data_IF_538758890301
#
_entry.id   IF_538758890301
#
_cell.length_a   1.000
_cell.length_b   1.000
_cell.length_c   1.000
_cell.angle_alpha   90.00
_cell.angle_beta   90.00
_cell.angle_gamma   90.00
#
_symmetry.space_group_name_H-M   'P 1'
#
loop_
_entity.id
_entity.type
_entity.pdbx_description
1 polymer ?
#
# COMPACT_ATOMS: atom_id res chain seq x y z
N UNK A 1 -6.36 -1.49 29.83
CA UNK A 1 -7.34 -1.06 29.28
C UNK A 1 -8.03 -1.83 27.94
N UNK A 2 -8.90 -2.10 28.21
CA UNK A 2 -9.23 -3.01 26.34
C UNK A 2 -10.04 -1.73 25.69
N UNK A 3 -9.59 -1.79 24.50
CA UNK A 3 -9.77 -0.79 23.36
C UNK A 3 -11.16 -1.15 23.17
N UNK A 4 -12.36 -0.12 22.71
CA UNK A 4 -13.07 -0.75 21.65
C UNK A 4 -12.55 -1.06 20.44
N UNK A 5 -13.06 -2.16 19.90
CA UNK A 5 -12.32 -3.11 18.36
C UNK A 5 -13.56 -2.58 17.06
N UNK A 6 -12.88 -2.33 15.89
CA UNK A 6 -14.12 -2.65 15.34
C UNK A 6 -13.50 -3.38 13.70
N UNK A 7 -13.86 -3.30 13.23
CA UNK A 7 -13.44 -4.11 11.83
C UNK A 7 -12.88 -2.74 11.06
N UNK A 8 -12.46 -3.12 9.85
CA UNK A 8 -11.66 -2.47 8.84
C UNK A 8 -12.48 -1.62 7.79
N UNK A 9 -12.97 -2.74 7.51
CA UNK A 9 -14.08 -2.27 6.54
C UNK A 9 -15.29 -1.19 7.53
N UNK A 10 -15.35 -1.24 8.57
CA UNK A 10 -16.48 -0.50 8.74
C UNK A 10 -16.02 1.16 9.39
N UNK A 11 -14.82 1.12 8.80
CA UNK A 11 -13.92 2.14 9.04
C UNK A 11 -13.37 3.07 7.99
N UNK A 12 -13.06 2.15 6.60
CA UNK A 12 -12.66 2.31 5.00
C UNK A 12 -13.13 1.78 4.33
N UNK A 13 -12.86 2.09 3.43
CA UNK A 13 -13.75 1.47 1.93
C UNK A 13 -12.13 0.50 1.67
N UNK A 14 -12.83 -0.59 1.07
CA UNK A 14 -11.75 -1.95 0.54
C UNK A 14 -11.89 -2.18 -0.87
N UNK A 15 -11.30 -1.31 -2.17
CA UNK A 15 -11.57 -0.95 -3.11
C UNK A 15 -10.18 -2.40 -3.45
N UNK A 16 -11.38 -3.60 -4.11
CA UNK A 16 -10.06 -3.92 -5.25
C UNK A 16 -10.21 -3.53 -6.69
N UNK A 17 -9.10 -3.52 -7.00
CA UNK A 17 -8.98 -3.18 -8.30
C UNK A 17 -9.31 -3.79 -9.67
N UNK A 18 -9.44 -3.19 -10.34
CA UNK A 18 -10.00 -3.81 -12.32
C UNK A 18 -9.40 -4.94 -12.32
N UNK A 19 -9.98 -5.53 -13.25
CA UNK A 19 -10.05 -6.62 -13.85
C UNK A 19 -9.31 -6.21 -15.44
N UNK A 20 -8.75 -5.43 -15.69
CA UNK A 20 -7.84 -4.98 -16.95
C UNK A 20 -7.39 -6.38 -17.83
N UNK A 21 -7.27 -6.56 -19.17
CA UNK A 21 -7.42 -7.04 -19.97
C UNK A 21 -5.82 -7.25 -20.17
N UNK A 22 -4.88 -7.72 -19.43
CA UNK A 22 -3.06 -8.02 -19.65
C UNK A 22 -2.33 -7.58 -21.26
N UNK A 23 -3.28 -7.64 -22.08
CA UNK A 23 -2.56 -8.06 -23.95
C UNK A 23 -2.82 -6.25 -23.99
N UNK A 24 -3.85 -5.77 -23.72
CA UNK A 24 -4.55 -4.49 -23.89
C UNK A 24 -3.11 -3.38 -23.16
N UNK A 25 -2.60 -3.51 -22.31
CA UNK A 25 -1.37 -3.54 -21.44
C UNK A 25 -0.63 -2.45 -22.39
N UNK A 26 -0.19 -1.39 -22.51
CA UNK A 26 1.11 -0.43 -23.30
C UNK A 26 2.51 -0.47 -22.19
N UNK A 27 3.87 -0.30 -23.05
CA UNK A 27 5.01 -0.31 -21.94
C UNK A 27 5.65 1.26 -23.29
N UNK A 28 4.52 1.66 -23.81
CA UNK A 28 5.36 2.81 -24.40
C UNK A 28 4.90 4.20 -23.46
N UNK A 29 4.74 4.52 -22.07
CA UNK A 29 4.38 5.29 -21.09
C UNK A 29 2.97 5.90 -21.91
N UNK A 30 1.89 5.79 -22.48
CA UNK A 30 1.00 6.81 -22.97
C UNK A 30 -0.07 5.86 -22.18
N UNK A 31 -0.76 6.83 -21.13
CA UNK A 31 -1.70 6.72 -20.57
C UNK A 31 -1.56 7.06 -19.06
N UNK A 32 -2.16 6.49 -18.06
CA UNK A 32 -2.10 6.33 -16.65
C UNK A 32 -1.49 4.61 -15.97
N UNK A 33 -0.62 5.19 -15.01
CA UNK A 33 0.28 3.75 -14.75
C UNK A 33 -0.46 3.03 -14.05
N UNK A 34 -0.55 1.83 -14.27
CA UNK A 34 -1.09 0.49 -13.46
C UNK A 34 -0.50 0.07 -12.47
N UNK A 35 -0.83 -0.09 -10.94
CA UNK A 35 -0.43 -0.89 -9.56
C UNK A 35 -1.01 -1.95 -9.86
N UNK A 36 -0.07 -3.07 -10.08
CA UNK A 36 -0.12 -4.52 -9.96
C UNK A 36 0.74 -4.68 -8.65
N UNK A 37 0.05 -5.93 -8.32
CA UNK A 37 0.97 -6.80 -7.32
C UNK A 37 2.30 -6.59 -7.21
N UNK A 38 3.10 -6.42 -8.34
CA UNK A 38 4.69 -6.59 -8.56
C UNK A 38 5.22 -5.42 -8.54
N UNK A 39 4.24 -4.56 -8.28
CA UNK A 39 4.90 -3.00 -8.15
C UNK A 39 4.64 -2.68 -6.57
N UNK A 40 4.13 -3.48 -5.91
CA UNK A 40 4.08 -3.11 -4.36
C UNK A 40 5.74 -4.10 -3.83
N UNK A 41 5.95 -3.18 -3.06
CA UNK A 41 7.01 -3.41 -2.30
C UNK A 41 6.86 -3.47 -0.63
N UNK A 42 7.41 -3.72 0.24
CA UNK A 42 7.60 -3.19 1.56
C UNK A 42 7.22 -2.12 1.43
N UNK A 43 6.36 -0.91 1.91
CA UNK A 43 6.13 0.36 2.13
C UNK A 43 6.24 1.29 0.77
N UNK A 44 6.47 0.44 -0.19
CA UNK A 44 6.57 1.52 -1.10
C UNK A 44 6.38 0.98 -2.60
N UNK A 45 6.30 1.83 -3.82
CA UNK A 45 6.48 1.42 -5.16
C UNK A 45 7.41 1.33 -5.98
N UNK A 46 7.64 0.10 -6.63
CA UNK A 46 8.76 -0.07 -7.64
C UNK A 46 8.42 0.38 -8.82
N UNK A 47 9.09 0.55 -9.36
CA UNK A 47 8.55 1.08 -11.21
C UNK A 47 10.00 0.32 -11.91
N UNK A 48 10.20 0.44 -13.06
CA UNK A 48 10.97 -0.12 -14.10
C UNK A 48 10.67 -0.97 -15.54
N UNK A 49 11.23 -1.79 -15.90
CA UNK A 49 10.48 -2.80 -17.53
C UNK A 49 9.44 -2.72 -17.42
N UNK A 50 8.79 -3.45 -16.06
CA UNK A 50 7.62 -4.09 -15.64
C UNK A 50 6.60 -3.77 -15.87
N UNK A 51 6.91 -1.47 -15.86
CA UNK A 51 5.70 -0.13 -15.40
C UNK A 51 4.88 -0.91 -16.57
N UNK A 52 3.48 -0.99 -16.48
CA UNK A 52 2.53 -0.81 -17.77
C UNK A 52 2.07 0.05 -17.34
N UNK A 53 0.76 0.85 -18.77
CA UNK A 53 0.21 2.03 -18.80
C UNK A 53 -1.57 1.63 -19.48
N UNK A 54 -2.47 2.40 -18.79
CA UNK A 54 -3.61 2.09 -19.19
C UNK A 54 -3.38 3.75 -20.40
N UNK A 55 -4.68 3.07 -21.05
CA UNK A 55 -5.11 4.66 -22.53
C UNK A 55 -6.59 4.55 -22.69
N UNK A 56 -6.98 2.90 -22.73
CA UNK A 56 -8.29 3.44 -22.86
C UNK A 56 -9.38 3.25 -21.74
N UNK A 57 -10.04 4.73 -21.91
CA UNK A 57 -11.11 5.25 -21.25
C UNK A 57 -12.58 5.27 -21.68
N UNK A 58 -12.46 4.43 -22.25
CA UNK A 58 -14.16 3.67 -23.03
C UNK A 58 -15.32 3.79 -21.61
N UNK A 59 -14.73 2.98 -20.91
CA UNK A 59 -15.60 1.98 -19.69
C UNK A 59 -15.17 3.24 -19.04
N UNK A 60 -15.74 3.64 -17.53
CA UNK A 60 -15.85 4.35 -16.65
C UNK A 60 -14.78 3.79 -15.39
N UNK A 61 -13.41 4.09 -15.47
CA UNK A 61 -12.89 4.02 -14.37
C UNK A 61 -12.49 4.35 -12.95
N UNK A 62 -13.20 5.80 -13.07
CA UNK A 62 -13.12 6.64 -12.04
C UNK A 62 -12.75 6.08 -10.60
N UNK A 63 -13.42 5.03 -10.02
CA UNK A 63 -13.82 4.59 -8.71
C UNK A 63 -11.72 3.56 -8.06
N UNK A 64 -11.51 3.57 -9.56
CA UNK A 64 -10.21 2.53 -9.53
C UNK A 64 -8.81 3.52 -9.65
N UNK A 65 -9.11 5.41 -9.81
CA UNK A 65 -7.88 5.93 -9.39
C UNK A 65 -8.00 6.09 -8.20
N UNK A 66 -6.46 5.90 -7.97
CA UNK A 66 -5.71 5.76 -6.60
C UNK A 66 -5.56 7.83 -6.71
N UNK A 67 -5.72 7.76 -4.99
CA UNK A 67 -5.78 9.36 -4.54
C UNK A 67 -4.38 9.56 -3.77
N UNK A 68 -3.93 10.44 -3.56
CA UNK A 68 -3.03 10.81 -2.18
C UNK A 68 -3.52 10.27 -1.38
N UNK A 69 -1.97 9.64 -0.47
CA UNK A 69 -2.25 9.43 0.68
C UNK A 69 -3.45 7.74 1.17
N UNK A 70 -3.97 6.90 -0.41
CA UNK A 70 -4.32 5.85 -0.75
C UNK A 70 -3.62 4.56 -0.07
N UNK A 71 -3.62 3.88 1.04
CA UNK A 71 -3.04 2.61 1.12
C UNK A 71 -3.07 1.52 0.18
N UNK A 72 -2.12 1.28 -0.84
CA UNK A 72 -2.06 -0.52 -1.47
C UNK A 72 -1.82 -1.51 -1.10
N UNK A 73 -2.77 -2.61 -1.06
CA UNK A 73 -2.06 -3.90 -0.92
C UNK A 73 -1.83 -5.04 -1.83
N UNK A 74 -1.20 -5.79 -2.21
CA UNK A 74 -0.69 -7.08 -2.91
C UNK A 74 -1.45 -8.10 -2.60
N UNK A 75 -2.61 -8.59 -2.93
CA UNK A 75 -3.35 -10.01 -2.50
C UNK A 75 -2.99 -11.14 -3.21
N UNK A 76 -1.77 -11.10 -3.48
CA UNK A 76 -1.48 -12.89 -3.43
C UNK A 76 0.23 -12.37 -3.68
N UNK A 77 0.55 -13.66 -4.03
CA UNK A 77 1.73 -14.17 -3.96
C UNK A 77 2.64 -14.83 -3.20
N UNK A 78 4.10 -14.89 -2.79
CA UNK A 78 4.70 -15.28 -1.32
C UNK A 78 4.75 -14.49 -0.23
N UNK A 79 4.73 -13.18 -0.73
CA UNK A 79 4.76 -11.98 0.17
C UNK A 79 3.43 -11.15 -0.04
N UNK A 80 2.08 -11.89 0.07
CA UNK A 80 0.83 -11.76 0.46
C UNK A 80 0.67 -11.17 1.48
N UNK A 81 -0.09 -9.71 1.20
CA UNK A 81 0.24 -8.92 2.82
C UNK A 81 1.32 -8.50 3.29
N UNK A 82 2.34 -8.36 2.90
CA UNK A 82 4.03 -7.78 3.37
C UNK A 82 3.91 -7.22 2.27
N UNK A 83 3.68 -7.11 1.17
CA UNK A 83 3.48 -5.76 0.25
C UNK A 83 2.58 -5.17 0.51
N UNK A 84 2.89 -3.45 0.91
CA UNK A 84 1.70 -2.49 0.73
C UNK A 84 2.85 -1.23 0.22
N UNK A 85 1.62 0.02 0.02
CA UNK A 85 2.43 0.84 -0.11
C UNK A 85 1.24 2.09 0.34
N UNK A 86 2.12 3.27 0.67
CA UNK A 86 1.34 4.58 0.89
C UNK A 86 1.56 5.40 -0.90
N UNK A 87 0.62 5.84 -1.07
CA UNK A 87 0.73 6.80 -2.44
C UNK A 87 0.43 8.15 -2.16
N UNK A 88 1.58 8.13 -2.83
CA UNK A 88 2.42 10.15 -2.89
C UNK A 88 1.72 10.46 -3.63
N UNK A 89 1.41 11.99 -3.53
CA UNK A 89 1.61 13.05 -4.98
C UNK A 89 2.24 12.91 -6.07
N UNK A 90 3.31 12.73 -5.93
CA UNK A 90 4.68 12.24 -6.99
C UNK A 90 4.16 10.97 -7.85
N UNK A 91 3.53 10.27 -7.28
CA UNK A 91 2.87 8.68 -7.70
C UNK A 91 1.99 8.87 -8.93
N UNK A 92 0.70 9.75 -8.78
CA UNK A 92 -0.03 9.98 -9.08
C UNK A 92 -0.12 10.71 -10.58
N UNK A 93 -0.78 10.11 -11.94
CA UNK A 93 -1.83 9.41 -11.52
C UNK A 93 -1.64 8.10 -11.84
N UNK A 94 -2.26 7.73 -10.89
CA UNK A 94 -2.08 5.70 -11.12
C UNK A 94 -3.51 4.96 -10.91
N UNK A 95 -4.05 3.95 -11.39
CA UNK A 95 -4.83 2.57 -11.46
C UNK A 95 -4.92 1.63 -10.96
N UNK A 96 -5.94 1.35 -10.22
CA UNK A 96 -5.53 0.07 -9.20
C UNK A 96 -5.98 -1.36 -10.38
N UNK A 97 -5.39 -1.92 -10.44
CA UNK A 97 -5.56 -3.49 -11.26
C UNK A 97 -5.75 -4.30 -9.66
N UNK A 98 -6.70 -5.53 -11.06
CA UNK A 98 -7.07 -6.36 -10.29
C UNK A 98 -5.71 -7.26 -9.27
N UNK A 99 -6.01 -7.98 -7.81
CA UNK A 99 -5.13 -8.92 -6.89
C UNK A 99 -4.30 -7.46 -6.52
N UNK A 100 -4.72 -6.51 -6.33
CA UNK A 100 -4.12 -5.22 -5.82
C UNK A 100 -5.74 -4.71 -4.89
N UNK A 101 -5.70 -4.39 -3.34
CA UNK A 101 -6.37 -3.57 -2.71
C UNK A 101 -6.16 -2.58 -2.36
N UNK A 102 -6.94 -1.14 -2.08
CA UNK A 102 -6.49 -0.13 -1.85
C UNK A 102 -7.53 -0.10 -0.49
N UNK A 103 -6.94 0.53 0.23
CA UNK A 103 -7.94 0.84 2.00
C UNK A 103 -7.64 2.59 2.18
N UNK A 104 -8.97 3.43 2.08
CA UNK A 104 -9.44 4.61 1.97
C UNK A 104 -9.99 4.67 3.12
N UNK A 105 -9.86 5.49 3.95
CA UNK A 105 -10.30 5.24 5.15
C UNK A 105 -12.24 6.49 5.06
N UNK A 106 -12.97 6.04 5.85
CA UNK A 106 -14.33 6.69 5.37
C UNK A 106 -13.94 8.15 6.12
N UNK A 107 -15.25 8.96 6.01
CA UNK A 107 -15.21 10.46 6.54
C UNK A 107 -15.16 10.07 8.44
N UNK A 108 -14.26 10.85 8.99
CA UNK A 108 -14.24 10.73 10.40
C UNK A 108 -12.95 9.47 10.95
N UNK A 109 -12.23 9.19 10.16
CA UNK A 109 -10.83 8.43 10.18
C UNK A 109 -9.91 8.65 9.73
N UNK A 110 -8.79 8.88 10.05
CA UNK A 110 -7.59 9.40 9.34
C UNK A 110 -6.82 8.33 8.84
N UNK A 111 -6.67 8.80 7.69
CA UNK A 111 -5.89 7.75 6.78
C UNK A 111 -4.42 7.60 7.34
N UNK A 112 -3.76 8.28 7.95
CA UNK A 112 -2.77 8.17 8.16
C UNK A 112 -2.41 7.56 10.11
N UNK A 113 -3.08 7.26 10.82
CA UNK A 113 -3.84 6.24 11.54
C UNK A 113 -3.93 4.86 11.02
N UNK A 114 -4.86 4.98 9.90
CA UNK A 114 -4.86 3.33 9.37
C UNK A 114 -3.57 2.81 8.97
N UNK A 115 -2.66 3.96 8.10
CA UNK A 115 -1.72 3.46 7.66
C UNK A 115 -0.52 3.12 9.04
N UNK A 116 -0.50 3.49 9.96
CA UNK A 116 0.11 3.09 11.20
C UNK A 116 -0.22 2.01 12.06
N UNK A 117 -1.75 1.31 11.04
CA UNK A 117 -1.82 0.11 11.75
C UNK A 117 -1.97 -1.11 10.78
N UNK A 118 -1.75 -0.80 9.96
CA UNK A 118 -1.35 -1.87 8.44
C UNK A 118 0.07 -2.00 8.13
N UNK A 119 1.07 -1.00 8.46
CA UNK A 119 2.39 -0.63 8.43
C UNK A 119 3.02 -1.69 9.53
N UNK A 120 2.37 -2.62 10.20
CA UNK A 120 2.78 -3.09 11.30
C UNK A 120 2.98 -4.99 10.91
N UNK A 121 3.95 -5.48 11.95
CA UNK A 121 3.81 -6.90 12.04
C UNK A 121 3.05 -7.32 12.74
N UNK A 122 1.61 -7.03 13.02
CA UNK A 122 0.57 -7.43 13.72
C UNK A 122 -0.58 -7.53 12.32
N UNK A 123 -1.03 -6.65 11.30
CA UNK A 123 -1.69 -7.16 10.55
C UNK A 123 -0.72 -8.38 9.34
N UNK A 124 0.76 -8.13 9.14
CA UNK A 124 1.05 -8.96 8.49
C UNK A 124 1.10 -10.66 9.23
N UNK A 125 1.07 -10.58 10.74
CA UNK A 125 0.63 -11.75 11.26
C UNK A 125 -1.06 -12.27 10.81
N UNK A 126 -1.93 -11.16 10.93
CA UNK A 126 -3.34 -11.82 10.40
C UNK A 126 -3.39 -11.85 9.23
N UNK A 127 -2.72 -11.19 8.48
CA UNK A 127 -3.00 -11.98 6.96
C UNK A 127 -2.23 -13.74 7.04
N UNK A 128 -1.07 -13.75 7.56
CA UNK A 128 -0.58 -15.16 7.49
C UNK A 128 -1.47 -15.98 7.61
N UNK A 129 -2.32 -15.73 8.84
CA UNK A 129 -3.92 -16.78 9.81
C UNK A 129 -4.53 -16.71 8.60
N UNK A 130 -5.28 -15.82 7.78
CA UNK A 130 -6.71 -15.68 6.85
C UNK A 130 -5.85 -16.05 5.29
N UNK A 131 -5.38 -16.26 4.97
CA UNK A 131 -4.70 -16.40 3.64
C UNK A 131 -4.84 -17.67 3.32
N UNK A 132 -5.58 -18.01 1.93
CA UNK A 132 -5.74 -19.15 1.48
C UNK A 132 -4.84 -19.32 0.07
N UNK A 133 -4.67 -20.88 -0.18
CA UNK A 133 -3.74 -21.29 -1.30
C UNK A 133 -2.67 -21.80 -0.80
N UNK A 134 -2.37 -22.62 -1.47
CA UNK A 134 -0.79 -23.62 -0.67
C UNK A 134 -0.12 -23.04 -1.55
N UNK A 135 -0.24 -23.08 -2.75
CA UNK A 135 0.80 -22.97 -4.30
C UNK A 135 1.20 -21.64 -4.34
N UNK A 136 0.56 -20.95 -4.51
CA UNK A 136 0.08 -19.24 -4.69
C UNK A 136 -0.79 -18.54 -3.31
N UNK A 137 -0.25 -18.41 -2.56
CA UNK A 137 -1.21 -17.40 -0.93
C UNK A 137 -2.04 -16.68 -1.59
N UNK A 138 -3.12 -16.36 -1.36
CA UNK A 138 -4.09 -15.48 -1.66
C UNK A 138 -4.85 -14.43 -0.72
N UNK A 139 -4.97 -13.31 -0.64
CA UNK A 139 -6.48 -12.65 0.23
C UNK A 139 -7.32 -12.49 -0.70
N UNK A 140 -8.61 -11.98 0.04
CA UNK A 140 -9.34 -11.66 -0.38
C UNK A 140 -9.99 -10.05 -0.15
N UNK A 141 -10.65 -9.05 -0.71
CA UNK A 141 -10.66 -8.03 0.41
C UNK A 141 -11.20 -7.75 1.22
N UNK A 142 -12.34 -8.79 1.41
CA UNK A 142 -13.36 -9.32 2.26
C UNK A 142 -12.24 -9.76 3.61
N UNK A 143 -11.26 -10.41 3.53
CA UNK A 143 -10.43 -11.11 4.69
C UNK A 143 -9.57 -9.63 5.11
N UNK A 144 -9.07 -9.04 4.48
CA UNK A 144 -8.85 -7.72 4.34
C UNK A 144 -9.68 -6.43 5.33
N UNK A 145 -10.70 -6.21 4.75
CA UNK A 145 -12.06 -6.13 5.61
C UNK A 145 -12.30 -6.19 6.80
N UNK A 146 -11.97 -7.91 7.29
CA UNK A 146 -12.20 -8.45 8.44
C UNK A 146 -11.33 -7.98 9.51
N UNK A 147 -9.97 -7.77 8.92
CA UNK A 147 -9.43 -6.91 10.45
C UNK A 147 -9.42 -5.86 11.24
N UNK A 148 -9.94 -6.52 12.72
CA UNK A 148 -10.11 -5.69 13.81
C UNK A 148 -8.98 -4.76 14.24
N UNK A 149 -9.08 -3.53 14.49
CA UNK A 149 -8.25 -2.13 14.41
C UNK A 149 -8.88 -1.72 15.96
N UNK A 150 -7.79 -1.30 16.96
CA UNK A 150 -8.49 -0.50 17.71
C UNK A 150 -9.07 0.82 17.32
N UNK A 151 -10.35 1.08 18.09
CA UNK A 151 -10.87 2.38 18.20
C UNK A 151 -10.64 3.52 18.80
N UNK A 152 -10.54 4.51 18.13
CA UNK A 152 -10.39 6.01 19.10
C UNK A 152 -11.02 7.22 18.44
N UNK A 153 -10.96 7.95 19.47
CA UNK A 153 -11.85 8.94 18.59
C UNK A 153 -10.96 9.82 17.60
N UNK A 154 -11.35 10.65 16.60
CA UNK A 154 -10.29 11.13 15.65
C UNK A 154 -9.70 11.96 16.25
N UNK A 155 -9.57 12.79 17.55
CA UNK A 155 -8.03 13.58 17.93
C UNK A 155 -7.50 12.60 18.12
N UNK A 156 -7.59 11.69 18.75
CA UNK A 156 -6.62 10.64 19.21
C UNK A 156 -6.08 10.22 18.31
N UNK A 157 -7.06 9.85 17.36
CA UNK A 157 -6.35 9.20 16.00
C UNK A 157 -4.84 10.06 15.32
N UNK A 158 -5.08 11.37 15.34
CA UNK A 158 -3.95 12.16 14.71
C UNK A 158 -2.99 12.54 15.75
N UNK A 159 -3.59 12.32 16.84
CA UNK A 159 -2.11 12.23 17.98
C UNK A 159 -1.48 11.20 17.86
N UNK A 160 -2.14 10.08 17.95
CA UNK A 160 -1.26 8.78 17.33
C UNK A 160 -0.43 9.07 15.98
N UNK A 161 -0.94 8.98 14.74
CA UNK A 161 -0.61 9.13 13.90
C UNK A 161 0.35 9.82 14.27
N UNK A 162 0.37 11.38 14.12
CA UNK A 162 1.48 12.67 14.45
C UNK A 162 2.98 11.88 14.83
N UNK A 163 3.12 11.15 15.92
CA UNK A 163 3.85 10.84 16.80
C UNK A 163 4.53 9.80 15.92
N UNK A 164 4.14 8.49 15.35
CA UNK A 164 4.52 7.40 14.80
C UNK A 164 5.33 7.95 13.64
N UNK A 165 4.62 8.89 12.81
CA UNK A 165 5.17 9.51 11.47
C UNK A 165 6.54 10.62 11.80
N UNK A 166 6.53 11.07 13.26
CA UNK A 166 7.32 11.59 13.61
C UNK A 166 8.55 10.75 13.47
N UNK A 167 8.42 9.61 14.00
CA UNK A 167 9.41 8.56 14.23
C UNK A 167 9.48 8.26 12.95
N UNK A 168 8.95 8.04 11.84
CA UNK A 168 9.16 7.20 10.91
C UNK A 168 10.19 7.89 9.71
N UNK A 169 9.68 9.64 9.55
CA UNK A 169 10.76 10.05 8.96
C UNK A 169 11.89 10.18 9.43
N UNK A 170 12.33 10.05 10.88
CA UNK A 170 13.39 10.53 11.45
C UNK A 170 14.30 8.86 11.09
N UNK A 171 13.48 7.85 11.16
CA UNK A 171 13.97 6.83 10.88
C UNK A 171 14.23 6.49 9.54
N UNK A 172 14.01 6.84 8.50
CA UNK A 172 14.05 6.89 7.06
C UNK A 172 15.28 8.59 6.79
N UNK A 173 15.27 9.45 7.24
CA UNK A 173 16.72 10.32 6.91
C UNK A 173 17.44 9.77 7.95
N UNK A 174 17.97 8.76 8.72
CA UNK A 174 19.01 8.93 9.13
C UNK A 174 19.31 7.23 8.36
N UNK A 175 18.80 6.89 7.48
CA UNK A 175 18.73 5.38 6.41
C UNK A 175 19.51 6.36 5.98
N UNK A 176 18.65 7.14 5.37
CA UNK A 176 19.38 7.84 4.27
C UNK A 176 20.53 8.67 4.00
N UNK A 177 21.13 9.38 5.36
CA UNK A 177 22.66 9.62 5.68
C UNK A 177 23.52 8.54 6.10
N UNK A 178 22.91 7.52 6.20
CA UNK A 178 23.98 6.15 6.60
C UNK A 178 24.40 5.49 5.04
N UNK A 179 23.39 5.46 4.48
CA UNK A 179 23.51 5.08 3.03
C UNK A 179 24.67 6.27 2.23
N UNK A 180 24.44 7.66 2.19
CA UNK A 180 25.40 8.06 2.04
C UNK A 180 26.56 8.23 2.40
N UNK A 181 27.02 8.24 4.05
CA UNK A 181 27.92 7.93 4.01
C UNK A 181 29.07 6.75 3.78
N UNK A 182 28.26 5.68 3.57
CA UNK A 182 28.82 4.46 3.09
C UNK A 182 29.21 4.34 1.31
N UNK A 183 28.85 5.41 0.78
CA UNK A 183 29.18 5.14 -0.61
C UNK A 183 30.75 5.80 -0.83
N UNK A 184 31.04 6.63 -0.09
CA UNK A 184 32.31 6.92 -0.87
C UNK A 184 33.31 5.78 0.08
N UNK A 185 32.96 5.19 0.44
CA UNK A 185 34.52 3.92 0.90
C UNK A 185 34.32 2.98 -0.03
N UNK A 186 33.65 2.90 -1.10
CA UNK A 186 33.35 1.51 -2.24
C UNK A 186 34.06 2.09 -3.08
N UNK A 187 34.55 3.54 -3.50
CA UNK A 187 35.54 3.99 -4.38
C UNK A 187 36.74 4.01 -4.23
N UNK A 188 37.67 3.70 -2.96
CA UNK A 188 38.89 3.70 -2.57
C UNK A 188 39.29 2.52 -2.60
N UNK A 189 38.93 1.52 -3.12
CA UNK A 189 39.25 -0.09 -2.49
C UNK A 189 40.00 -0.36 -3.83
N UNK A 190 39.81 0.15 -5.18
CA UNK A 190 40.70 0.01 -6.54
C UNK A 190 41.92 0.91 -6.92
N UNK A 191 42.77 1.46 -6.22
CA UNK A 191 43.78 1.62 -6.66
C UNK A 191 45.09 0.54 -5.81
#
# INVERSE_FOLDING_TARGET
MTFETVTLSEVADIIVGFAFKSQDFNTNGNGVRLVRGKNITKRSLRWGEDTRWWSDFSIDLSRYFLKENDIVIGMDGSLVGKNYAKITESDLPLLLVQRVACIRAKKGISQEYLWQIIATPVFEKYIDTVKTGTTIPHISGKQIGEYEIPYVDYETQLKISGILSSIEERVLLNTAINENFTLPSRLNLHR
#
